data_IF_998792591575
#
_entry.id   IF_998792591575
#
_cell.length_a   1.000
_cell.length_b   1.000
_cell.length_c   1.000
_cell.angle_alpha   90.00
_cell.angle_beta   90.00
_cell.angle_gamma   90.00
#
_symmetry.space_group_name_H-M   'P 1'
#
loop_
_entity.id
_entity.type
_entity.pdbx_description
1 polymer ?
#
# COMPACT_ATOMS: atom_id res chain seq x y z
N UNK A 1 20.04 17.96 -19.71
CA UNK A 1 19.49 17.47 -18.29
C UNK A 1 17.67 17.63 -19.07
N UNK A 2 17.62 16.32 -19.10
CA UNK A 2 15.63 16.16 -19.47
C UNK A 2 15.08 16.72 -18.56
N UNK A 3 13.91 17.69 -18.42
CA UNK A 3 13.02 18.11 -17.34
C UNK A 3 12.47 17.30 -17.61
N UNK A 4 12.31 17.07 -15.91
CA UNK A 4 11.64 16.23 -15.09
C UNK A 4 9.81 16.61 -15.90
N UNK A 5 9.43 15.19 -16.37
CA UNK A 5 7.56 15.78 -16.54
C UNK A 5 6.75 15.55 -15.52
N UNK A 6 6.63 16.70 -15.02
CA UNK A 6 5.64 17.21 -13.65
C UNK A 6 4.22 16.97 -14.37
N UNK A 7 3.18 15.73 -13.87
CA UNK A 7 1.59 15.85 -14.36
C UNK A 7 0.95 16.53 -12.96
N UNK A 8 -0.16 17.03 -13.00
CA UNK A 8 -1.35 17.62 -12.27
C UNK A 8 -2.47 17.14 -12.46
N UNK A 9 -3.02 16.83 -11.11
CA UNK A 9 -3.86 16.09 -11.19
C UNK A 9 -5.06 15.98 -10.10
N UNK A 10 -6.30 16.19 -10.20
CA UNK A 10 -7.61 16.65 -9.60
C UNK A 10 -8.16 15.18 -9.28
N UNK A 11 -8.29 15.12 -7.66
CA UNK A 11 -8.82 13.79 -7.09
C UNK A 11 -9.79 14.38 -6.58
N UNK A 12 -11.24 13.46 -6.33
CA UNK A 12 -12.42 14.06 -6.25
C UNK A 12 -12.90 12.34 -5.65
N UNK A 13 -12.84 11.89 -4.75
CA UNK A 13 -13.45 11.02 -3.57
C UNK A 13 -14.81 11.23 -2.58
N UNK A 14 -15.66 10.47 -2.55
CA UNK A 14 -16.76 10.26 -1.65
C UNK A 14 -17.23 9.46 -1.31
N UNK A 15 -17.28 9.02 0.09
CA UNK A 15 -18.08 7.95 0.38
C UNK A 15 -19.29 8.32 1.38
N UNK A 16 -20.58 7.80 1.14
CA UNK A 16 -21.30 7.95 1.60
C UNK A 16 -21.87 6.66 2.03
N UNK A 17 -22.21 6.83 3.29
CA UNK A 17 -22.98 5.23 4.16
C UNK A 17 -24.68 5.31 4.67
N UNK A 18 -25.37 5.58 4.40
CA UNK A 18 -26.95 5.31 4.49
C UNK A 18 -26.99 4.21 5.18
N UNK A 19 -27.53 4.53 6.84
CA UNK A 19 -27.78 3.54 7.45
C UNK A 19 -29.64 3.10 7.65
N UNK A 20 -29.26 2.02 7.82
CA UNK A 20 -31.13 1.32 7.97
C UNK A 20 -31.34 2.01 9.10
N UNK A 21 -31.18 1.78 10.51
CA UNK A 21 -31.46 3.03 11.76
C UNK A 21 -29.92 3.63 12.36
N UNK A 22 -30.78 4.76 12.80
CA UNK A 22 -29.97 5.63 13.25
C UNK A 22 -28.72 5.31 14.18
N UNK A 23 -27.38 5.95 13.61
CA UNK A 23 -26.52 5.30 14.37
C UNK A 23 -25.73 6.26 15.46
N UNK A 24 -25.40 6.06 16.78
CA UNK A 24 -24.95 7.09 17.67
C UNK A 24 -23.57 6.87 17.85
N UNK A 25 -22.84 7.78 18.20
CA UNK A 25 -21.18 7.46 18.74
C UNK A 25 -20.72 6.24 17.70
N UNK A 26 -20.41 7.15 16.50
CA UNK A 26 -19.39 6.35 15.52
C UNK A 26 -18.06 7.56 15.43
N UNK A 27 -17.12 6.04 15.64
CA UNK A 27 -15.59 6.71 15.70
C UNK A 27 -15.08 6.14 14.30
N UNK A 28 -14.29 6.79 13.37
CA UNK A 28 -14.03 6.84 11.94
C UNK A 28 -12.84 7.47 11.89
N UNK A 29 -11.80 5.87 11.25
CA UNK A 29 -10.58 6.87 10.60
C UNK A 29 -10.72 6.85 9.06
N UNK A 30 -10.53 8.00 8.73
CA UNK A 30 -10.57 7.79 6.85
C UNK A 30 -8.27 8.17 7.17
N UNK A 31 -8.23 7.50 5.79
CA UNK A 31 -7.35 7.57 4.91
C UNK A 31 -7.07 7.68 3.79
N UNK A 32 -7.69 9.07 3.08
CA UNK A 32 -8.19 9.46 2.12
C UNK A 32 -7.57 10.43 1.35
N UNK A 33 -6.63 11.14 1.78
CA UNK A 33 -5.32 12.16 1.55
C UNK A 33 -3.76 11.45 0.89
N UNK A 34 -3.70 12.07 -0.22
CA UNK A 34 -2.41 11.10 -0.51
C UNK A 34 -1.30 11.45 0.20
N UNK A 35 -0.22 10.52 0.15
CA UNK A 35 1.12 10.58 0.72
C UNK A 35 1.67 11.29 0.26
N UNK A 36 2.49 11.71 0.56
CA UNK A 36 3.93 13.24 0.27
C UNK A 36 4.93 11.87 -0.01
N UNK A 37 5.24 11.92 -1.15
CA UNK A 37 6.49 10.50 -1.62
C UNK A 37 7.85 11.22 -2.43
N UNK A 38 8.50 11.05 -2.61
CA UNK A 38 9.64 11.93 -3.82
C UNK A 38 9.41 12.11 -5.02
N UNK A 39 8.21 11.65 -5.41
CA UNK A 39 7.88 11.49 -6.95
C UNK A 39 6.20 12.12 -6.99
N UNK A 40 5.57 12.35 -5.66
CA UNK A 40 4.43 12.85 -5.72
C UNK A 40 4.14 13.88 -4.31
N UNK A 41 3.79 14.82 -4.55
CA UNK A 41 3.87 16.35 -3.81
C UNK A 41 1.69 16.67 -3.94
N UNK A 42 1.64 16.52 -2.38
CA UNK A 42 0.39 17.36 -2.27
C UNK A 42 0.43 19.09 -2.43
N UNK A 43 -0.23 19.31 -3.20
CA UNK A 43 0.01 20.90 -3.39
C UNK A 43 -1.28 21.82 -2.97
N UNK A 44 -2.69 21.01 -2.73
CA UNK A 44 -3.75 21.12 -1.68
C UNK A 44 -4.82 20.18 -1.99
N UNK A 45 -5.68 20.03 -0.38
CA UNK A 45 -6.86 19.57 -0.14
C UNK A 45 -7.71 19.79 0.75
N UNK A 46 -9.36 19.39 0.45
CA UNK A 46 -10.10 19.76 1.57
C UNK A 46 -10.33 18.60 1.95
N UNK A 47 -11.26 18.04 3.12
CA UNK A 47 -11.90 16.76 3.47
C UNK A 47 -12.80 17.49 4.29
N UNK A 48 -14.02 17.14 3.73
CA UNK A 48 -15.49 17.44 4.55
C UNK A 48 -16.06 16.36 5.12
N UNK A 49 -17.04 16.42 6.29
CA UNK A 49 -17.29 15.25 6.58
C UNK A 49 -18.87 15.89 7.25
N UNK A 50 -19.86 14.91 6.55
CA UNK A 50 -21.19 15.33 7.40
C UNK A 50 -21.91 14.48 7.24
N UNK A 51 -22.73 14.67 8.50
CA UNK A 51 -22.81 15.55 9.47
C UNK A 51 -21.40 15.97 10.26
N UNK A 52 -21.40 17.72 10.71
CA UNK A 52 -20.25 17.92 11.22
C UNK A 52 -19.56 17.01 12.14
N UNK A 53 -18.59 16.76 12.17
CA UNK A 53 -17.64 15.92 13.16
C UNK A 53 -17.67 16.93 14.35
N UNK A 54 -18.01 16.16 15.38
CA UNK A 54 -18.07 16.20 16.87
C UNK A 54 -16.28 16.70 17.30
N UNK A 55 -15.66 15.67 17.17
CA UNK A 55 -14.47 15.79 17.23
C UNK A 55 -14.01 14.91 15.98
N UNK A 56 -12.20 15.93 15.91
CA UNK A 56 -12.01 15.42 14.67
C UNK A 56 -10.15 15.88 15.02
N UNK A 57 -9.45 14.96 14.63
CA UNK A 57 -8.06 14.70 14.65
C UNK A 57 -7.42 14.13 13.34
N UNK A 58 -6.45 15.42 12.86
CA UNK A 58 -5.90 14.92 11.69
C UNK A 58 -4.11 14.71 12.19
N UNK A 59 -3.48 13.49 11.51
CA UNK A 59 -2.38 13.11 11.86
C UNK A 59 -1.25 12.53 10.95
N UNK A 60 0.00 11.93 10.93
CA UNK A 60 0.56 11.47 9.76
C UNK A 60 1.42 10.39 10.76
N UNK A 61 0.56 9.28 10.38
CA UNK A 61 1.37 7.50 11.06
C UNK A 61 2.63 7.65 10.99
N UNK A 62 3.40 6.78 11.62
CA UNK A 62 4.65 6.10 11.12
C UNK A 62 4.78 6.01 9.83
N UNK A 63 4.05 5.48 9.47
CA UNK A 63 4.43 5.31 7.87
C UNK A 63 4.13 6.05 7.16
N UNK A 64 3.86 7.15 7.48
CA UNK A 64 4.01 8.73 6.39
C UNK A 64 2.37 8.88 5.83
N UNK A 65 1.60 8.14 6.25
CA UNK A 65 0.16 8.42 5.84
C UNK A 65 -0.67 9.52 6.27
N UNK A 66 -1.44 10.05 6.23
CA UNK A 66 -2.47 11.45 6.91
C UNK A 66 -3.43 10.54 7.00
N UNK A 67 -3.62 10.75 8.44
CA UNK A 67 -4.79 9.75 9.04
C UNK A 67 -6.11 11.02 9.49
N UNK A 68 -7.22 11.30 9.11
CA UNK A 68 -8.23 11.79 9.99
C UNK A 68 -8.67 11.03 11.05
N UNK A 69 -8.57 11.09 12.09
CA UNK A 69 -9.74 10.81 13.28
C UNK A 69 -10.50 11.77 13.29
N UNK A 70 -12.10 11.31 13.20
CA UNK A 70 -13.68 11.65 14.19
C UNK A 70 -14.30 11.02 14.12
N UNK A 71 -15.48 11.54 15.30
CA UNK A 71 -15.99 11.02 16.36
C UNK A 71 -17.49 11.56 15.67
N UNK A 72 -18.75 11.13 15.55
CA UNK A 72 -20.06 11.55 15.43
C UNK A 72 -20.56 11.27 16.92
N UNK A 73 -20.95 11.89 17.85
CA UNK A 73 -21.81 11.94 19.14
C UNK A 73 -23.37 11.97 18.24
N UNK A 74 -23.41 12.68 17.68
CA UNK A 74 -25.10 13.14 17.32
C UNK A 74 -25.78 12.20 16.69
N UNK A 75 -26.90 11.58 16.74
CA UNK A 75 -27.53 10.29 15.73
C UNK A 75 -27.70 10.59 14.46
N UNK A 76 -27.45 9.88 13.88
CA UNK A 76 -27.36 10.18 12.26
C UNK A 76 -27.41 9.10 11.40
N UNK A 77 -28.41 8.54 10.27
CA UNK A 77 -28.40 7.79 9.22
C UNK A 77 -28.04 7.84 7.92
N UNK A 78 -27.27 9.03 7.76
CA UNK A 78 -26.30 9.33 6.94
C UNK A 78 -24.94 9.81 7.40
N UNK A 79 -24.14 9.57 6.44
CA UNK A 79 -22.41 10.08 7.03
C UNK A 79 -21.97 9.93 5.51
N UNK A 80 -21.39 11.39 5.10
CA UNK A 80 -20.61 11.53 3.50
C UNK A 80 -19.26 12.35 4.18
N UNK A 81 -18.27 11.82 3.47
CA UNK A 81 -17.08 12.08 3.48
C UNK A 81 -16.11 11.84 2.33
N UNK A 82 -16.33 13.44 2.29
CA UNK A 82 -15.74 13.89 0.40
C UNK A 82 -14.45 14.44 0.68
N UNK A 83 -12.99 13.66 0.05
CA UNK A 83 -12.00 14.46 -0.24
C UNK A 83 -11.87 15.51 -1.64
N UNK A 84 -11.31 16.19 -1.83
CA UNK A 84 -10.75 16.67 -2.89
C UNK A 84 -9.32 17.15 -3.18
N UNK A 85 -8.63 17.15 -4.06
CA UNK A 85 -7.12 17.51 -3.77
C UNK A 85 -6.48 17.50 -5.27
N UNK A 86 -5.70 18.50 -5.28
CA UNK A 86 -4.83 18.88 -5.84
C UNK A 86 -3.39 17.85 -6.03
N UNK A 87 -2.52 17.15 -6.80
CA UNK A 87 -1.29 16.57 -6.23
C UNK A 87 -0.62 16.50 -7.69
N UNK A 88 0.76 16.79 -7.37
CA UNK A 88 1.69 16.69 -8.65
C UNK A 88 2.37 15.66 -8.78
N UNK A 89 2.93 15.13 -9.67
CA UNK A 89 3.52 13.68 -10.04
C UNK A 89 4.27 13.54 -11.41
N UNK A 90 5.69 13.44 -10.81
CA UNK A 90 6.73 13.10 -11.31
C UNK A 90 6.72 12.07 -11.46
N UNK A 91 8.32 12.02 -12.75
CA UNK A 91 8.79 10.56 -13.03
C UNK A 91 8.96 10.15 -11.98
N UNK A 92 9.05 8.39 -11.68
CA UNK A 92 9.06 7.94 -10.57
C UNK A 92 10.40 7.08 -10.61
N UNK A 93 11.13 6.94 -9.86
CA UNK A 93 12.51 6.10 -9.93
C UNK A 93 12.67 4.89 -10.31
N UNK A 94 13.58 4.62 -11.08
CA UNK A 94 13.63 3.32 -11.23
C UNK A 94 13.60 2.32 -10.34
N UNK A 95 13.37 1.00 -10.18
CA UNK A 95 13.57 0.20 -8.80
C UNK A 95 14.48 -0.08 -8.74
N UNK A 96 15.09 0.12 -7.40
CA UNK A 96 16.51 0.29 -7.08
C UNK A 96 17.26 1.33 -6.73
N UNK A 97 16.20 1.97 -7.05
CA UNK A 97 17.11 3.49 -6.90
C UNK A 97 16.67 3.91 -5.65
N UNK A 98 18.03 4.69 -5.02
CA UNK A 98 17.64 5.42 -3.19
C UNK A 98 16.28 6.30 -3.31
N UNK A 99 15.30 5.91 -2.59
CA UNK A 99 14.46 6.38 -2.18
C UNK A 99 14.36 6.80 -0.88
N UNK A 100 14.78 8.35 -0.75
CA UNK A 100 15.23 8.95 -0.15
C UNK A 100 13.65 9.00 1.15
N UNK A 101 13.64 8.98 2.89
CA UNK A 101 12.30 9.23 3.51
C UNK A 101 12.31 11.12 3.22
N UNK A 102 11.04 11.42 3.16
CA UNK A 102 10.83 12.87 3.36
C UNK A 102 11.65 12.84 4.76
N UNK A 103 12.17 14.59 4.72
CA UNK A 103 12.59 14.81 5.81
C UNK A 103 12.00 15.14 7.31
N UNK A 104 10.91 14.69 7.29
CA UNK A 104 9.74 14.88 8.13
C UNK A 104 9.82 13.62 9.14
N UNK A 105 9.88 12.17 8.33
CA UNK A 105 10.56 11.03 8.70
C UNK A 105 11.65 10.14 9.04
N UNK A 106 13.21 11.03 8.69
CA UNK A 106 14.00 11.38 9.06
C UNK A 106 14.70 12.06 10.69
N UNK A 107 13.73 13.02 10.53
CA UNK A 107 13.55 13.94 11.93
C UNK A 107 13.12 13.10 13.28
N UNK A 108 11.76 11.80 12.84
CA UNK A 108 11.33 11.18 14.27
C UNK A 108 12.32 10.22 14.65
N UNK A 109 13.22 10.14 13.80
CA UNK A 109 14.18 9.01 13.81
C UNK A 109 15.70 9.01 14.29
N UNK A 110 15.66 10.51 14.57
CA UNK A 110 17.06 11.07 14.82
C UNK A 110 17.17 11.89 16.55
N UNK A 111 16.51 10.82 16.99
CA UNK A 111 16.71 11.18 18.34
C UNK A 111 17.57 10.36 19.56
N UNK A 112 18.91 10.34 18.62
CA UNK A 112 19.69 9.94 18.80
C UNK A 112 21.07 10.20 18.55
N UNK A 113 22.48 10.13 18.85
CA UNK A 113 23.78 10.93 18.68
C UNK A 113 23.99 10.41 17.55
N UNK A 114 25.02 11.18 16.42
CA UNK A 114 25.38 11.15 14.80
C UNK A 114 26.42 9.56 15.32
N UNK A 115 25.75 8.57 14.99
CA UNK A 115 26.66 7.22 14.59
C UNK A 115 26.92 7.02 13.28
N UNK A 116 28.22 7.10 13.23
CA UNK A 116 28.91 7.54 11.76
C UNK A 116 28.30 6.01 11.19
N UNK A 117 27.41 5.72 10.12
CA UNK A 117 27.22 4.79 9.82
C UNK A 117 27.82 4.27 8.34
N UNK A 118 28.68 3.18 8.98
CA UNK A 118 30.09 2.60 8.07
C UNK A 118 28.62 1.71 7.32
N UNK A 119 27.83 2.26 6.30
CA UNK A 119 27.02 1.39 5.25
C UNK A 119 27.87 0.75 4.56
N UNK A 120 28.38 -0.40 4.63
CA UNK A 120 28.62 -1.22 3.41
C UNK A 120 28.39 -1.09 1.87
N UNK A 121 28.90 -0.35 1.06
CA UNK A 121 28.71 0.12 -0.16
C UNK A 121 28.52 -1.52 -0.68
N UNK A 122 27.66 -2.15 -1.07
CA UNK A 122 27.50 -3.17 -1.47
C UNK A 122 27.29 -2.95 -3.19
N UNK A 123 28.76 -3.25 -4.13
CA UNK A 123 28.41 -2.73 -5.30
C UNK A 123 27.20 -3.12 -6.13
N UNK A 124 27.11 -2.29 -7.19
CA UNK A 124 25.83 -2.33 -8.04
C UNK A 124 26.03 -3.30 -9.05
N UNK A 125 25.42 -4.61 -9.08
CA UNK A 125 25.47 -5.57 -10.58
C UNK A 125 25.41 -6.99 -9.91
N UNK A 126 24.92 -7.71 -8.43
CA UNK A 126 24.43 -8.91 -8.96
C UNK A 126 22.74 -8.80 -8.36
N UNK A 127 22.53 -9.59 -9.24
CA UNK A 127 20.76 -9.54 -8.47
C UNK A 127 20.15 -10.41 -7.07
N UNK A 128 20.00 -9.64 -6.60
CA UNK A 128 19.97 -10.58 -4.75
C UNK A 128 18.95 -11.63 -5.28
N UNK A 129 19.16 -12.98 -4.49
CA UNK A 129 18.46 -14.16 -4.49
C UNK A 129 17.53 -13.56 -3.71
N UNK A 130 15.67 -14.06 -3.30
CA UNK A 130 15.00 -13.64 -2.16
C UNK A 130 15.12 -14.44 -1.11
N UNK A 131 16.11 -15.77 -0.87
CA UNK A 131 16.43 -16.28 0.20
C UNK A 131 17.44 -15.47 1.20
N UNK A 132 18.34 -14.61 0.16
CA UNK A 132 19.49 -13.48 0.71
C UNK A 132 18.96 -12.38 1.69
N UNK A 133 17.63 -11.64 0.42
CA UNK A 133 16.66 -10.98 0.99
C UNK A 133 15.75 -11.37 2.10
N UNK A 134 15.18 -12.16 2.40
CA UNK A 134 14.81 -13.06 3.38
C UNK A 134 15.25 -13.02 5.12
N UNK A 135 16.64 -13.47 4.93
CA UNK A 135 17.56 -13.13 5.73
C UNK A 135 18.14 -12.21 6.26
N UNK A 136 18.28 -11.12 5.46
CA UNK A 136 18.64 -9.95 5.60
C UNK A 136 17.77 -9.45 6.34
N UNK A 137 16.42 -9.61 5.85
CA UNK A 137 15.25 -9.40 7.46
C UNK A 137 15.11 -9.93 9.16
N UNK A 138 15.31 -10.82 8.57
CA UNK A 138 15.22 -12.05 9.74
C UNK A 138 16.79 -11.83 10.92
N UNK A 139 17.81 -11.04 10.35
CA UNK A 139 18.81 -10.73 11.05
C UNK A 139 18.45 -9.26 11.90
N UNK A 140 19.17 -9.03 13.06
CA UNK A 140 18.96 -8.07 14.26
C UNK A 140 18.54 -7.12 13.37
N UNK A 141 17.45 -6.30 13.23
CA UNK A 141 17.29 -5.27 11.89
C UNK A 141 17.81 -4.21 12.71
N UNK A 142 18.71 -3.31 12.26
CA UNK A 142 19.03 -2.00 12.60
C UNK A 142 17.98 -0.70 12.31
N UNK A 143 17.55 0.04 12.84
CA UNK A 143 16.93 1.30 13.32
C UNK A 143 15.66 1.23 11.90
N UNK A 144 16.67 1.22 10.74
CA UNK A 144 16.14 2.01 9.69
C UNK A 144 15.22 0.59 8.96
N UNK A 145 16.09 -0.31 9.52
CA UNK A 145 14.93 -1.80 8.60
C UNK A 145 13.25 -1.98 9.64
N UNK A 146 13.34 -1.77 10.94
CA UNK A 146 12.26 -1.68 11.61
C UNK A 146 10.80 -1.75 11.05
N UNK A 147 10.63 -0.87 10.07
CA UNK A 147 9.41 -1.05 9.37
C UNK A 147 9.10 -1.99 8.34
N UNK A 148 10.50 -2.44 7.29
CA UNK A 148 10.49 -3.74 5.97
C UNK A 148 10.22 -4.83 7.22
N UNK A 149 10.75 -5.08 8.22
CA UNK A 149 11.16 -6.06 9.40
C UNK A 149 9.47 -6.53 9.75
N UNK A 150 9.17 -5.66 10.48
CA UNK A 150 7.24 -5.54 11.09
C UNK A 150 6.91 -5.64 9.61
N UNK A 151 7.16 -5.46 8.48
CA UNK A 151 6.02 -6.41 7.46
C UNK A 151 6.03 -7.33 6.80
N UNK A 152 6.78 -8.12 7.10
CA UNK A 152 6.79 -9.62 7.30
C UNK A 152 6.01 -10.33 7.72
N UNK A 153 5.71 -9.86 8.98
CA UNK A 153 4.67 -10.21 10.21
C UNK A 153 3.23 -10.37 9.65
N UNK A 154 2.64 -11.47 9.97
CA UNK A 154 0.77 -11.52 10.09
C UNK A 154 -0.06 -10.57 10.28
N UNK A 155 -1.22 -10.08 9.80
CA UNK A 155 -2.23 -9.38 10.60
C UNK A 155 -3.14 -9.80 10.50
N UNK A 156 -3.89 -9.58 11.49
CA UNK A 156 -5.66 -9.78 11.27
C UNK A 156 -6.37 -10.13 10.21
N UNK A 157 -6.38 -8.98 9.31
CA UNK A 157 -6.68 -9.29 7.65
C UNK A 157 -5.58 -10.12 6.91
N UNK A 158 -4.58 -10.23 7.53
CA UNK A 158 -3.90 -11.24 6.02
C UNK A 158 -2.54 -12.30 7.48
N UNK A 159 -3.68 -13.24 7.54
CA UNK A 159 -3.11 -14.09 8.64
C UNK A 159 -1.88 -14.96 7.71
N UNK A 160 -1.40 -16.05 8.32
CA UNK A 160 -0.33 -16.92 7.58
C UNK A 160 -1.53 -17.66 6.80
N UNK A 161 -0.96 -18.05 5.24
CA UNK A 161 -1.70 -19.44 4.96
C UNK A 161 -0.89 -20.23 4.29
N UNK A 162 -1.01 -21.62 4.30
CA UNK A 162 -0.56 -22.46 3.59
C UNK A 162 -0.66 -22.72 2.47
N UNK A 163 -2.02 -22.37 1.75
CA UNK A 163 -2.02 -22.73 0.38
C UNK A 163 -2.15 -21.07 0.21
N UNK A 164 -1.31 -20.20 0.32
CA UNK A 164 -0.91 -18.76 0.05
C UNK A 164 0.29 -19.36 0.05
N UNK A 165 1.13 -19.87 0.69
CA UNK A 165 2.81 -20.11 0.75
C UNK A 165 3.28 -21.41 -0.43
N UNK A 166 1.96 -22.14 -0.33
CA UNK A 166 2.40 -23.07 -1.42
C UNK A 166 2.18 -22.87 -2.74
N UNK A 167 0.75 -22.58 -2.86
CA UNK A 167 0.58 -21.56 -4.12
C UNK A 167 1.83 -20.57 -4.88
N UNK A 168 2.58 -19.45 -3.42
CA UNK A 168 3.72 -19.01 -4.00
C UNK A 168 4.76 -19.96 -4.08
N UNK A 169 5.00 -20.71 -3.84
CA UNK A 169 5.89 -21.55 -3.78
C UNK A 169 6.94 -21.71 -4.91
N UNK A 170 6.21 -21.92 -5.93
CA UNK A 170 6.43 -22.60 -7.65
C UNK A 170 7.25 -20.58 -7.84
N UNK A 171 6.97 -19.83 -7.27
CA UNK A 171 7.53 -17.98 -7.65
C UNK A 171 8.99 -18.34 -7.06
N UNK A 172 9.06 -18.40 -5.70
CA UNK A 172 10.44 -18.51 -4.90
C UNK A 172 11.03 -19.83 -5.36
N UNK A 173 11.42 -20.43 -6.21
CA UNK A 173 12.86 -21.32 -6.88
C UNK A 173 14.22 -21.16 -6.09
N UNK A 174 15.19 -22.38 -5.92
CA UNK A 174 16.25 -21.65 -5.04
C UNK A 174 16.82 -20.73 -5.67
N UNK A 175 17.64 -19.66 -5.88
CA UNK A 175 18.33 -18.73 -6.28
C UNK A 175 17.54 -17.72 -6.98
N UNK A 176 16.60 -17.57 -7.05
CA UNK A 176 16.11 -16.93 -8.42
C UNK A 176 15.98 -15.43 -7.29
N UNK A 177 16.76 -14.42 -8.49
CA UNK A 177 16.07 -13.24 -7.94
C UNK A 177 15.10 -12.77 -7.41
N UNK A 178 14.84 -12.11 -6.79
CA UNK A 178 14.15 -11.28 -6.06
C UNK A 178 13.25 -10.84 -6.38
N UNK A 179 13.50 -9.66 -7.11
CA UNK A 179 12.36 -9.20 -8.26
C UNK A 179 11.98 -9.44 -9.19
N UNK A 180 12.67 -10.42 -9.49
CA UNK A 180 11.87 -11.36 -10.69
C UNK A 180 10.70 -12.49 -9.83
N UNK A 181 11.84 -13.08 -8.92
CA UNK A 181 10.55 -14.17 -7.97
C UNK A 181 8.89 -13.48 -7.73
N UNK A 182 8.78 -11.85 -7.58
CA UNK A 182 8.09 -11.15 -7.07
C UNK A 182 7.33 -10.70 -8.08
N UNK A 183 7.88 -10.70 -9.60
CA UNK A 183 7.11 -10.14 -10.53
C UNK A 183 6.70 -11.28 -11.24
N UNK A 184 7.32 -12.49 -11.32
CA UNK A 184 6.34 -13.74 -11.42
C UNK A 184 5.25 -14.10 -10.63
N UNK A 185 5.20 -13.96 -9.40
CA UNK A 185 3.95 -13.71 -8.55
C UNK A 185 2.97 -13.36 -9.02
N UNK A 186 3.19 -12.31 -9.07
CA UNK A 186 2.25 -10.76 -9.53
C UNK A 186 1.52 -11.12 -11.00
N UNK A 187 2.03 -11.89 -12.01
CA UNK A 187 1.77 -12.20 -13.22
C UNK A 187 0.93 -13.48 -12.88
N UNK A 188 1.52 -14.37 -12.12
CA UNK A 188 1.06 -15.24 -12.37
C UNK A 188 -0.76 -15.12 -11.23
N UNK A 189 -0.42 -14.25 -10.10
CA UNK A 189 -1.81 -13.98 -9.99
C UNK A 189 -2.63 -13.38 -10.78
N UNK A 190 -2.40 -12.58 -11.64
CA UNK A 190 -3.54 -11.70 -12.80
C UNK A 190 -3.70 -13.05 -14.04
N UNK A 191 -2.70 -13.78 -14.04
CA UNK A 191 -2.85 -15.10 -14.82
C UNK A 191 -4.07 -16.07 -14.21
N UNK A 192 -4.21 -16.60 -13.10
CA UNK A 192 -4.43 -17.28 -12.92
C UNK A 192 -6.10 -17.00 -11.78
N UNK A 193 -6.13 -15.76 -11.85
CA UNK A 193 -7.44 -15.23 -11.07
C UNK A 193 -8.40 -14.38 -11.68
N UNK A 194 -9.38 -14.23 -11.80
CA UNK A 194 -10.70 -13.48 -12.29
C UNK A 194 -10.99 -12.16 -11.46
N UNK A 195 -11.16 -11.01 -11.82
CA UNK A 195 -11.54 -9.71 -11.35
C UNK A 195 -12.80 -9.48 -11.40
N UNK A 196 -13.33 -10.00 -10.42
CA UNK A 196 -15.29 -9.93 -10.45
C UNK A 196 -15.77 -9.02 -9.73
N UNK A 197 -16.59 -7.98 -9.20
CA UNK A 197 -17.27 -7.55 -8.91
C UNK A 197 -18.26 -7.93 -8.12
N UNK A 198 -18.09 -8.03 -6.71
CA UNK A 198 -19.45 -8.73 -6.12
C UNK A 198 -19.00 -9.99 -6.05
N UNK A 199 -18.27 -10.76 -6.25
CA UNK A 199 -17.67 -12.11 -5.72
C UNK A 199 -16.91 -12.10 -4.22
N UNK A 200 -16.78 -11.02 -3.37
CA UNK A 200 -16.25 -11.40 -2.55
C UNK A 200 -16.82 -10.12 -1.28
N UNK A 201 -16.70 -10.25 -0.36
CA UNK A 201 -16.94 -9.11 1.22
C UNK A 201 -15.52 -8.56 1.69
N UNK A 202 -15.50 -7.84 2.64
CA UNK A 202 -14.57 -7.24 3.17
C UNK A 202 -14.07 -8.61 4.04
N UNK A 203 -14.31 -9.15 4.83
CA UNK A 203 -14.48 -10.38 5.22
C UNK A 203 -13.99 -11.68 4.87
N UNK A 204 -13.91 -11.62 3.13
CA UNK A 204 -13.39 -12.47 2.62
C UNK A 204 -12.06 -13.22 2.67
N UNK A 205 -11.65 -13.98 3.04
CA UNK A 205 -10.37 -14.85 3.64
C UNK A 205 -9.38 -15.13 2.15
N UNK A 206 -8.27 -14.93 2.70
CA UNK A 206 -7.51 -14.98 1.34
C UNK A 206 -7.82 -16.59 0.92
N UNK A 207 -7.66 -17.67 1.88
CA UNK A 207 -8.09 -19.43 1.52
C UNK A 207 -9.25 -19.21 0.73
N UNK A 208 -10.24 -18.80 0.89
CA UNK A 208 -11.43 -18.30 0.00
C UNK A 208 -10.96 -18.01 -1.43
N UNK A 209 -10.26 -17.15 -1.41
CA UNK A 209 -10.04 -16.15 -2.54
C UNK A 209 -9.18 -17.55 -3.34
N UNK A 210 -8.40 -17.97 -2.99
CA UNK A 210 -7.38 -19.09 -3.11
C UNK A 210 -8.39 -20.31 -4.06
N UNK A 211 -9.41 -20.63 -3.12
CA UNK A 211 -10.20 -21.52 -3.68
C UNK A 211 -11.46 -21.14 -5.25
N UNK A 212 -11.52 -20.02 -5.25
CA UNK A 212 -12.86 -19.44 -5.42
C UNK A 212 -12.13 -18.99 -6.77
N UNK A 213 -11.06 -18.65 -6.65
CA UNK A 213 -10.29 -17.91 -8.28
C UNK A 213 -10.45 -16.39 -8.65
N UNK A 214 -11.49 -15.92 -7.70
CA UNK A 214 -12.23 -15.00 -7.99
C UNK A 214 -12.34 -13.58 -7.08
N UNK A 215 -12.00 -12.91 -7.61
CA UNK A 215 -12.20 -11.17 -6.25
C UNK A 215 -12.11 -9.94 -6.86
N UNK A 216 -11.26 -8.94 -5.96
CA UNK A 216 -11.42 -7.63 -6.62
C UNK A 216 -9.30 -7.87 -6.01
N UNK A 217 -9.40 -5.92 -6.70
CA UNK A 217 -8.11 -5.50 -6.10
C UNK A 217 -7.77 -5.94 -4.71
N UNK A 218 -8.29 -5.42 -4.05
CA UNK A 218 -7.99 -5.97 -2.34
C UNK A 218 -7.88 -7.50 -2.07
N UNK A 219 -8.70 -8.59 -2.87
CA UNK A 219 -8.34 -9.93 -2.45
C UNK A 219 -6.85 -10.26 -2.88
N UNK A 220 -6.65 -9.42 -4.03
CA UNK A 220 -5.96 -9.81 -4.59
C UNK A 220 -4.43 -9.46 -4.11
N UNK A 221 -4.44 -7.90 -3.58
CA UNK A 221 -3.33 -7.31 -2.93
C UNK A 221 -3.20 -8.31 -1.31
N UNK A 222 -4.51 -8.68 -0.62
CA UNK A 222 -4.35 -9.67 0.52
C UNK A 222 -3.86 -11.17 0.14
N UNK A 223 -3.88 -11.71 -1.09
CA UNK A 223 -3.33 -12.73 -1.30
C UNK A 223 -2.04 -12.65 -1.96
N UNK A 224 -1.52 -11.79 -2.60
CA UNK A 224 0.23 -11.25 -2.63
C UNK A 224 0.99 -11.17 -1.67
N UNK A 225 0.09 -10.15 -0.69
CA UNK A 225 1.19 -9.79 0.98
C UNK A 225 1.09 -11.76 1.76
N UNK A 226 -0.07 -12.47 1.84
CA UNK A 226 0.09 -13.66 2.08
C UNK A 226 1.16 -14.50 1.79
N UNK A 227 0.98 -14.40 0.53
CA UNK A 227 2.29 -14.95 -0.06
C UNK A 227 3.53 -14.67 -0.04
N UNK A 228 3.67 -13.37 -0.03
CA UNK A 228 5.04 -12.94 0.21
C UNK A 228 5.35 -12.72 1.96
N UNK A 229 4.42 -12.89 2.77
CA UNK A 229 4.61 -12.92 3.97
C UNK A 229 4.91 -13.94 4.76
N UNK A 230 4.36 -15.24 3.87
CA UNK A 230 4.46 -16.67 4.31
C UNK A 230 5.81 -16.93 3.68
N UNK A 231 6.54 -16.42 2.87
CA UNK A 231 8.13 -16.63 2.60
C UNK A 231 9.31 -15.72 3.65
N UNK A 232 8.57 -15.10 4.36
CA UNK A 232 9.28 -14.36 5.54
C UNK A 232 9.82 -12.75 4.72
N UNK A 233 8.89 -12.50 3.23
CA UNK A 233 9.09 -11.20 2.99
C UNK A 233 8.60 -9.79 2.89
N UNK A 234 9.08 -8.83 3.52
CA UNK A 234 8.31 -7.47 3.68
C UNK A 234 7.60 -7.59 2.67
N UNK A 235 6.33 -7.05 2.90
CA UNK A 235 5.38 -6.11 1.60
C UNK A 235 4.63 -5.50 2.97
N UNK A 236 3.77 -4.61 1.97
CA UNK A 236 2.68 -4.16 2.80
C UNK A 236 1.96 -2.85 1.85
N UNK A 237 0.25 -3.57 2.17
CA UNK A 237 -0.57 -2.92 1.54
C UNK A 237 -0.39 -1.57 1.03
N UNK A 238 -0.99 -0.98 -0.11
CA UNK A 238 -0.95 0.27 -0.97
C UNK A 238 -2.25 0.73 -1.42
N UNK A 239 -3.16 1.23 -0.70
CA UNK A 239 -4.23 1.94 -1.63
C UNK A 239 -3.84 3.61 -1.86
N UNK A 240 -4.64 3.84 -3.40
CA UNK A 240 -4.87 4.99 -3.67
C UNK A 240 -5.94 5.32 -4.71
N UNK A 241 -5.34 6.07 -5.88
CA UNK A 241 -5.82 6.12 -6.73
C UNK A 241 -5.24 5.92 -8.11
N UNK A 242 -5.98 5.74 -9.35
CA UNK A 242 -5.37 5.05 -10.51
C UNK A 242 -5.76 5.92 -11.51
N UNK A 243 -5.53 6.63 -12.38
CA UNK A 243 -6.07 7.13 -13.63
C UNK A 243 -5.70 6.03 -14.57
N UNK A 244 -6.56 5.09 -15.20
CA UNK A 244 -6.41 3.74 -16.48
C UNK A 244 -6.81 4.88 -17.44
N UNK A 245 -6.16 4.90 -18.88
CA UNK A 245 -6.44 5.04 -20.33
C UNK A 245 -7.44 3.57 -20.49
N UNK A 246 -8.96 3.97 -20.80
CA UNK A 246 -9.69 3.05 -20.88
C UNK A 246 -9.21 2.70 -22.72
N UNK A 247 -9.51 1.16 -22.96
CA UNK A 247 -9.60 0.62 -24.38
C UNK A 247 -10.91 1.42 -25.00
N UNK A 248 -10.19 1.88 -26.37
CA UNK A 248 -10.77 2.92 -27.51
C UNK A 248 -12.20 2.81 -27.38
N UNK A 249 -13.08 3.54 -27.21
CA UNK A 249 -14.45 3.33 -27.36
C UNK A 249 -15.33 3.18 -25.89
N UNK A 250 -14.13 2.81 -24.80
CA UNK A 250 -14.98 2.72 -23.63
C UNK A 250 -14.84 3.87 -22.37
N UNK A 251 -16.39 4.27 -21.49
CA UNK A 251 -15.67 5.40 -20.59
C UNK A 251 -14.97 5.02 -20.03
N UNK A 252 -13.95 6.62 -19.41
CA UNK A 252 -12.84 6.64 -18.46
C UNK A 252 -14.01 5.85 -16.85
N UNK A 253 -12.89 5.24 -16.29
CA UNK A 253 -13.26 5.34 -14.91
C UNK A 253 -13.25 6.30 -14.39
N UNK A 254 -14.57 6.11 -13.47
CA UNK A 254 -14.84 7.25 -12.68
C UNK A 254 -15.03 6.83 -11.06
N UNK A 255 -14.67 7.62 -10.07
CA UNK A 255 -15.53 7.16 -8.45
C UNK A 255 -15.00 5.88 -8.56
N UNK A 256 -15.82 4.86 -7.67
CA UNK A 256 -15.23 3.42 -6.71
C UNK A 256 -13.71 3.15 -7.48
N UNK A 257 -14.20 2.83 -9.00
CA UNK A 257 -13.29 2.22 -9.94
C UNK A 257 -12.33 3.26 -10.21
N UNK A 258 -12.12 3.92 -9.76
CA UNK A 258 -10.56 5.14 -9.54
C UNK A 258 -10.01 4.27 -8.81
N UNK A 259 -10.56 3.90 -7.41
CA UNK A 259 -9.85 3.44 -6.07
C UNK A 259 -9.42 2.53 -6.31
N UNK A 260 -7.61 1.83 -5.86
CA UNK A 260 -7.64 0.41 -6.12
C UNK A 260 -6.68 0.18 -4.86
N UNK A 261 -5.84 -1.02 -4.32
CA UNK A 261 -5.10 -1.46 -3.97
C UNK A 261 -4.15 -2.54 -4.56
N UNK A 262 -2.69 -1.99 -4.44
CA UNK A 262 -1.85 -2.80 -4.48
C UNK A 262 -0.72 -3.62 -3.14
N UNK A 263 0.66 -4.02 -4.11
CA UNK A 263 1.38 -4.32 -2.66
C UNK A 263 2.74 -3.72 -3.26
N UNK A 264 3.51 -3.04 -2.35
CA UNK A 264 4.52 -2.47 -2.15
C UNK A 264 5.48 -3.53 -1.78
N UNK A 265 6.70 -4.06 -2.32
CA UNK A 265 7.29 -5.31 -1.56
C UNK A 265 8.84 -4.80 -1.48
N UNK A 266 8.78 -4.99 -0.33
CA UNK A 266 10.81 -4.27 0.26
C UNK A 266 12.01 -5.56 0.10
N UNK A 267 13.35 -4.97 -0.70
CA UNK A 267 14.61 -5.47 -0.53
C UNK A 267 15.35 -4.78 -0.28
N UNK A 268 16.54 -5.06 0.92
CA UNK A 268 17.38 -4.08 1.14
C UNK A 268 17.97 -3.28 0.07
N UNK A 269 18.30 -4.32 -1.11
CA UNK A 269 19.30 -3.48 -2.06
C UNK A 269 18.20 -2.43 -3.20
N UNK A 270 16.72 -2.77 -2.72
CA UNK A 270 15.82 -2.09 -3.96
C UNK A 270 14.90 -1.03 -3.65
N UNK A 271 15.07 -1.09 -2.04
CA UNK A 271 14.05 -0.45 -1.38
C UNK A 271 12.40 -0.77 -1.23
N UNK A 272 11.46 0.06 -1.48
CA UNK A 272 10.08 -0.52 -1.86
C UNK A 272 9.94 -0.30 -3.05
N UNK A 273 9.62 -1.40 -3.50
CA UNK A 273 9.03 -1.30 -4.82
C UNK A 273 7.59 -1.80 -5.05
N UNK A 274 6.66 -1.12 -6.25
CA UNK A 274 5.39 -1.16 -6.09
C UNK A 274 4.91 -1.14 -7.69
#
# INVERSE_FOLDING_TARGET
MAATRAERYVVHHETRYAYTAPVSQSWQLARLTPRALPWQTLLSYTLEIEPKADERRDEVDSFGNRVTHFGLHGAHRRLRVRMECLVEVTERPAPGAPIALPAQQQMQLQGGAPMQSQGQSLAPGTAQAWEAVREAIRREPQQDDLIPASMSEPTPLVPLSEGARQYASRSFARGRPWLEAVTELMHRIHADFEFEPGATTVSTSVDEVLHQRRGVCQDFAHLMLACLRGHGLPARYVSGYLLTEPPPGKARLMGVDASHAWVAAYAPQHGWVE
#
